data_IF_718125105327
#
_entry.id   IF_718125105327
#
_cell.length_a   1.000
_cell.length_b   1.000
_cell.length_c   1.000
_cell.angle_alpha   90.00
_cell.angle_beta   90.00
_cell.angle_gamma   90.00
#
_symmetry.space_group_name_H-M   'P 1'
#
loop_
_entity.id
_entity.type
_entity.pdbx_description
1 polymer ?
#
# COMPACT_ATOMS: atom_id res chain seq x y z
N UNK A 1 2.14 -2.25 -26.17
CA UNK A 1 1.96 -0.83 -26.50
C UNK A 1 0.81 -0.14 -25.63
N UNK A 2 1.30 0.70 -24.74
CA UNK A 2 0.12 1.62 -24.08
C UNK A 2 -0.37 2.32 -25.06
N UNK A 3 -1.79 1.86 -24.88
CA UNK A 3 -3.10 3.28 -25.62
C UNK A 3 -3.05 4.34 -24.57
N UNK A 4 -2.89 5.40 -25.11
CA UNK A 4 -2.57 7.21 -24.21
C UNK A 4 -4.53 7.54 -24.28
N UNK A 5 -5.06 6.23 -24.58
CA UNK A 5 -6.37 5.97 -24.57
C UNK A 5 -7.17 6.33 -22.67
N UNK A 6 -7.67 7.00 -22.50
CA UNK A 6 -7.90 6.76 -20.77
C UNK A 6 -9.26 5.33 -20.73
N UNK A 7 -9.03 4.42 -21.96
CA UNK A 7 -10.28 3.56 -21.37
C UNK A 7 -10.00 2.65 -20.76
N UNK A 8 -8.64 2.34 -20.41
CA UNK A 8 -7.87 1.54 -19.43
C UNK A 8 -6.36 1.06 -19.47
N UNK A 9 -5.48 1.31 -18.64
CA UNK A 9 -4.06 1.38 -18.62
C UNK A 9 -3.88 0.51 -17.76
N UNK A 10 -4.28 -0.68 -16.88
CA UNK A 10 -4.08 -1.15 -16.02
C UNK A 10 -3.42 -2.60 -16.53
N UNK A 11 -2.47 -3.13 -16.97
CA UNK A 11 -1.96 -4.94 -17.18
C UNK A 11 -2.90 -5.89 -16.44
N UNK A 12 -2.80 -5.45 -15.64
CA UNK A 12 -3.15 -6.41 -14.22
C UNK A 12 -4.27 -5.99 -13.21
N UNK A 13 -5.12 -6.63 -12.34
CA UNK A 13 -5.16 -6.72 -10.93
C UNK A 13 -5.23 -7.73 -10.52
N UNK A 14 -4.59 -8.18 -9.06
CA UNK A 14 -4.39 -9.71 -8.64
C UNK A 14 -4.90 -8.61 -6.91
N UNK A 15 -5.15 -9.71 -6.02
CA UNK A 15 -4.71 -9.78 -4.43
C UNK A 15 -4.29 -10.88 -4.21
N UNK A 16 -3.42 -10.19 -2.79
CA UNK A 16 -2.89 -11.21 -1.98
C UNK A 16 -3.10 -11.28 -0.89
N UNK A 17 -3.08 -12.03 0.27
CA UNK A 17 -3.22 -11.90 1.52
C UNK A 17 -2.25 -12.44 2.08
N UNK A 18 -1.58 -11.53 3.40
CA UNK A 18 -0.33 -11.93 3.57
C UNK A 18 -0.70 -11.59 5.08
N UNK A 19 0.16 -12.56 6.40
CA UNK A 19 -0.04 -12.20 7.53
C UNK A 19 1.36 -11.39 8.02
N UNK A 20 0.77 -10.49 8.48
CA UNK A 20 2.12 -9.24 9.07
C UNK A 20 1.91 -9.20 10.26
N UNK A 21 2.77 -8.90 11.11
CA UNK A 21 3.55 -8.74 12.30
C UNK A 21 3.83 -7.94 12.52
N UNK A 22 3.13 -6.49 12.54
CA UNK A 22 3.44 -5.14 12.91
C UNK A 22 4.52 -4.76 14.09
N UNK A 23 5.15 -4.11 14.01
CA UNK A 23 6.12 -3.13 15.22
C UNK A 23 5.29 -2.55 15.86
N UNK A 24 5.79 -2.11 17.04
CA UNK A 24 4.89 -1.00 18.02
C UNK A 24 4.99 0.15 17.20
N UNK A 25 4.10 1.60 17.21
CA UNK A 25 4.07 3.21 16.88
C UNK A 25 4.29 3.59 17.92
N UNK A 26 5.21 4.66 18.50
CA UNK A 26 4.70 5.64 18.94
C UNK A 26 3.80 6.53 19.22
N UNK A 27 3.98 7.01 20.47
CA UNK A 27 2.13 7.76 20.40
C UNK A 27 2.60 9.31 20.01
N UNK A 28 1.52 9.36 18.76
CA UNK A 28 0.96 10.40 18.23
C UNK A 28 1.82 10.59 17.22
N UNK A 29 2.00 9.50 16.74
CA UNK A 29 3.74 9.29 15.38
C UNK A 29 2.96 8.48 14.47
N UNK A 30 3.79 8.46 13.30
CA UNK A 30 3.49 7.28 12.08
C UNK A 30 4.83 6.51 11.98
N UNK A 31 4.78 5.37 11.73
CA UNK A 31 6.03 4.56 11.52
C UNK A 31 5.53 3.98 10.24
N UNK A 32 6.93 4.14 9.27
CA UNK A 32 6.66 3.03 8.26
C UNK A 32 7.36 1.83 8.35
N UNK A 33 6.97 0.70 8.34
CA UNK A 33 7.32 -0.80 8.36
C UNK A 33 7.09 -1.12 7.01
N UNK A 34 8.27 -2.17 6.80
CA UNK A 34 8.27 -2.73 5.24
C UNK A 34 8.18 -4.35 6.04
N UNK A 35 7.35 -4.89 4.94
CA UNK A 35 6.87 -6.45 4.86
C UNK A 35 7.12 -6.68 3.05
N UNK A 36 7.53 -8.23 3.41
CA UNK A 36 7.78 -8.85 1.93
C UNK A 36 6.55 -9.45 1.98
N UNK A 37 6.06 -8.77 0.23
CA UNK A 37 5.01 -9.53 -0.38
C UNK A 37 5.55 -9.96 -1.74
N UNK A 38 5.71 -11.05 -2.11
CA UNK A 38 5.79 -12.17 -3.18
C UNK A 38 5.61 -11.55 -4.23
N UNK A 39 5.79 -10.81 -5.43
CA UNK A 39 5.12 -10.27 -6.89
C UNK A 39 4.69 -9.20 -7.31
N UNK A 40 5.13 -8.18 -6.44
CA UNK A 40 4.88 -6.67 -6.45
C UNK A 40 6.50 -6.32 -7.01
N UNK A 41 6.86 -5.32 -8.08
CA UNK A 41 7.44 -4.83 -8.72
C UNK A 41 7.27 -3.35 -8.56
N UNK A 42 8.42 -2.82 -8.02
CA UNK A 42 7.97 -0.62 -8.92
C UNK A 42 7.50 -0.25 -10.19
N UNK A 43 6.43 0.73 -8.91
CA UNK A 43 5.34 1.22 -10.33
C UNK A 43 4.19 0.75 -9.61
N UNK A 44 4.11 -0.72 -9.43
CA UNK A 44 2.79 -0.78 -8.91
C UNK A 44 1.99 0.13 -8.15
N UNK A 45 0.78 0.29 -8.48
CA UNK A 45 -0.08 0.75 -7.28
C UNK A 45 -1.06 -0.17 -6.46
N UNK A 46 -0.59 0.23 -5.17
CA UNK A 46 -1.31 -1.05 -4.11
C UNK A 46 -2.19 -0.16 -3.02
N UNK A 47 -3.37 -0.43 -2.46
CA UNK A 47 -4.33 -0.80 -1.46
C UNK A 47 -4.04 -1.87 -0.40
N UNK A 48 -4.20 -1.49 0.57
CA UNK A 48 -3.83 -2.67 1.95
C UNK A 48 -5.32 -2.02 2.86
N UNK A 49 -5.95 -3.26 2.98
CA UNK A 49 -6.92 -3.73 3.74
C UNK A 49 -6.59 -4.55 5.32
N UNK A 50 -6.83 -3.69 5.88
CA UNK A 50 -6.35 -4.61 7.32
C UNK A 50 -8.35 -5.25 7.86
N UNK A 51 -7.81 -6.67 8.39
CA UNK A 51 -9.24 -7.19 8.55
C UNK A 51 -9.99 -6.73 9.95
N UNK A 52 -9.36 -6.31 10.89
CA UNK A 52 -10.06 -5.66 12.03
C UNK A 52 -9.55 -4.13 12.39
N UNK A 53 -10.20 -3.36 12.96
CA UNK A 53 -9.60 -2.10 13.37
C UNK A 53 -9.51 -2.11 14.77
N UNK A 54 -7.94 -1.62 14.88
CA UNK A 54 -7.78 -1.15 16.18
C UNK A 54 -7.89 0.08 16.84
N UNK A 55 -8.55 0.20 17.85
CA UNK A 55 -8.57 1.48 18.24
C UNK A 55 -7.80 2.36 18.35
N UNK A 56 -7.46 4.01 17.30
CA UNK A 56 -6.66 4.75 17.75
C UNK A 56 -4.84 4.36 16.16
N UNK A 57 -5.50 3.44 15.61
CA UNK A 57 -4.39 2.93 14.62
C UNK A 57 -5.33 3.28 13.38
N UNK A 58 -4.15 4.01 11.82
CA UNK A 58 -4.68 3.58 11.10
C UNK A 58 -3.51 3.45 10.04
N UNK A 59 -3.84 3.18 8.86
CA UNK A 59 -2.73 2.92 7.61
C UNK A 59 -3.12 4.72 6.86
N UNK A 60 -1.85 5.14 7.32
CA UNK A 60 -1.50 6.43 6.42
C UNK A 60 -1.31 6.70 4.95
N UNK A 61 -0.55 5.41 4.78
CA UNK A 61 -0.08 5.03 3.20
C UNK A 61 0.38 3.64 3.32
N UNK A 62 0.32 3.01 2.09
CA UNK A 62 1.24 2.32 1.43
C UNK A 62 1.53 2.40 0.29
N UNK A 63 2.59 1.90 0.08
CA UNK A 63 3.47 1.89 -0.98
C UNK A 63 5.07 0.55 -1.25
N UNK A 64 4.74 0.52 -2.74
CA UNK A 64 6.06 -0.14 -3.10
C UNK A 64 7.04 0.14 -3.11
N UNK A 65 8.08 -0.13 -2.07
CA UNK A 65 9.59 0.42 -1.91
C UNK A 65 10.48 -0.09 -2.50
N UNK A 66 10.24 -1.74 -2.93
CA UNK A 66 11.57 -2.23 -4.04
C UNK A 66 10.52 -3.52 -4.06
N UNK A 67 11.34 -4.37 -5.21
CA UNK A 67 10.59 -5.54 -5.99
C UNK A 67 10.58 -6.68 -4.54
N UNK A 68 9.11 -7.04 -4.68
CA UNK A 68 8.59 -8.28 -3.38
C UNK A 68 8.77 -7.07 -2.50
N UNK A 69 9.30 -6.05 -2.13
CA UNK A 69 8.74 -5.18 -0.63
C UNK A 69 7.54 -4.19 -0.62
N UNK A 70 6.56 -3.71 0.29
CA UNK A 70 6.08 -3.05 0.55
C UNK A 70 6.04 -2.01 1.56
N UNK A 71 5.70 -1.01 1.83
CA UNK A 71 6.20 -0.43 2.91
C UNK A 71 4.66 0.11 2.93
N UNK A 72 4.29 0.23 4.46
CA UNK A 72 3.24 0.69 4.83
C UNK A 72 3.15 1.67 6.21
N UNK A 73 2.71 2.59 6.25
CA UNK A 73 2.84 3.51 7.22
C UNK A 73 1.67 3.42 7.99
N UNK A 74 1.81 3.37 9.37
CA UNK A 74 0.89 3.32 10.47
C UNK A 74 0.43 4.28 11.10
N UNK A 75 -0.46 4.83 11.48
CA UNK A 75 -0.18 6.09 12.24
C UNK A 75 -1.04 6.02 13.52
N UNK A 76 -0.59 6.42 14.37
CA UNK A 76 -1.08 6.23 15.96
C UNK A 76 -1.38 7.39 16.63
N UNK A 77 -2.78 7.55 16.90
CA UNK A 77 -3.84 9.00 17.56
C UNK A 77 -3.93 8.93 19.05
N UNK A 78 -2.83 8.21 19.51
CA UNK A 78 -3.22 7.89 20.92
C UNK A 78 -2.17 8.51 21.86
N UNK A 79 -2.47 8.47 23.18
CA UNK A 79 -1.40 9.25 23.87
C UNK A 79 -0.58 8.10 24.24
N UNK A 80 -0.50 6.23 23.78
CA UNK A 80 0.40 5.54 24.26
C UNK A 80 1.15 4.81 23.24
N UNK A 81 1.94 4.42 23.12
CA UNK A 81 2.48 3.50 21.98
C UNK A 81 1.72 2.15 21.78
N UNK A 82 1.28 1.80 20.75
CA UNK A 82 0.59 0.39 20.12
C UNK A 82 1.11 0.06 19.31
N UNK A 83 1.11 -1.31 19.61
CA UNK A 83 1.54 -2.46 18.72
C UNK A 83 0.48 -2.75 17.83
N UNK A 84 0.07 -2.43 16.09
CA UNK A 84 -1.23 -2.89 15.51
C UNK A 84 -1.06 -4.68 15.36
N UNK A 85 -2.78 -5.18 15.80
CA UNK A 85 -2.17 -6.51 15.89
C UNK A 85 -1.99 -7.14 14.60
N UNK A 86 -0.81 -8.27 14.85
CA UNK A 86 -0.71 -9.20 14.13
C UNK A 86 -1.86 -10.34 13.67
N UNK A 87 -2.21 -9.99 12.13
CA UNK A 87 -2.97 -10.54 11.31
C UNK A 87 -2.95 -10.69 9.99
N UNK A 88 -3.95 -11.46 8.79
CA UNK A 88 -3.35 -11.27 7.98
C UNK A 88 -4.51 -10.32 7.08
N UNK A 89 -3.26 -9.18 6.14
CA UNK A 89 -3.67 -8.15 5.52
C UNK A 89 -3.84 -8.90 4.47
N UNK A 90 -5.34 -7.79 3.37
CA UNK A 90 -5.42 -8.38 2.06
C UNK A 90 -4.75 -6.84 1.30
N UNK A 91 -3.92 -7.24 -0.01
CA UNK A 91 -3.26 -6.38 -0.82
C UNK A 91 -3.85 -6.53 -1.91
N UNK A 92 -4.26 -5.48 -2.56
CA UNK A 92 -4.80 -5.33 -4.33
C UNK A 92 -3.56 -4.55 -4.54
N UNK A 93 -3.32 -5.18 -5.82
CA UNK A 93 -1.96 -4.53 -6.67
C UNK A 93 -2.37 -4.38 -7.91
N UNK A 94 -2.74 -3.19 -8.36
CA UNK A 94 -2.92 -2.71 -9.69
C UNK A 94 -1.44 -2.50 -10.35
N UNK A 95 -1.30 -2.99 -11.08
CA UNK A 95 -0.29 -3.00 -12.22
C UNK A 95 -0.63 -2.31 -13.46
N UNK A 96 0.29 -0.85 -13.87
CA UNK A 96 0.05 -0.55 -14.82
C UNK A 96 0.82 -1.11 -15.95
N UNK A 97 0.25 -0.62 -17.20
CA UNK A 97 0.55 -1.28 -18.48
C UNK A 97 2.70 -0.84 -18.88
N UNK A 98 2.76 0.43 -18.39
CA UNK A 98 3.57 1.58 -18.60
C UNK A 98 4.05 2.02 -16.69
N UNK A 99 5.07 1.63 -16.24
CA UNK A 99 5.40 1.90 -15.44
C UNK A 99 6.33 3.63 -14.96
N UNK A 100 4.98 4.07 -14.42
CA UNK A 100 5.38 5.56 -14.15
C UNK A 100 4.62 6.37 -15.40
N UNK A 101 3.81 5.54 -16.30
CA UNK A 101 2.92 6.24 -17.15
C UNK A 101 1.23 6.30 -16.65
N UNK A 102 0.67 6.93 -16.29
CA UNK A 102 -0.73 7.28 -16.40
C UNK A 102 -0.74 8.23 -17.14
N UNK A 103 -1.42 7.98 -18.09
CA UNK A 103 -2.50 9.13 -18.58
C UNK A 103 -2.82 10.24 -17.77
N UNK A 104 -2.16 11.40 -17.92
CA UNK A 104 -2.86 13.14 -16.70
C UNK A 104 -3.76 13.17 -17.91
N UNK A 105 -5.21 12.88 -17.31
CA UNK A 105 -6.45 13.27 -17.76
C UNK A 105 -6.09 15.05 -17.56
N UNK A 106 -5.05 15.27 -16.74
CA UNK A 106 -5.54 16.72 -16.84
C UNK A 106 -4.17 17.67 -18.32
N UNK A 107 -4.80 18.31 -19.12
CA UNK A 107 -4.60 19.58 -19.91
C UNK A 107 -2.96 20.04 -19.05
N UNK A 108 -2.13 19.87 -19.72
CA UNK A 108 -0.98 20.47 -18.65
C UNK A 108 -1.27 22.34 -19.20
N UNK A 109 -1.21 22.59 -18.38
CA UNK A 109 -1.21 24.34 -17.96
C UNK A 109 0.03 24.76 -18.52
#
# INVERSE_FOLDING_TARGET
MSSLVTRGNILGIFAVAVPLTPAAVGANTTAEQVFTIRGVKPGDIIDVNKPSLDAGIGIANVRVSAANVVAVKFANTTGAAITPKAETYTFVVYRPETPGFLPSGVPAL
#
